data_IF_029409157295
#
_entry.id   IF_029409157295
#
_cell.length_a   1.000
_cell.length_b   1.000
_cell.length_c   1.000
_cell.angle_alpha   90.00
_cell.angle_beta   90.00
_cell.angle_gamma   90.00
#
_symmetry.space_group_name_H-M   'P 1'
#
loop_
_entity.id
_entity.type
_entity.pdbx_description
1 polymer ?
#
# COMPACT_ATOMS: atom_id res chain seq x y z
N UNK A 1 -22.84 6.20 3.78
CA UNK A 1 -21.72 6.58 4.56
C UNK A 1 -20.20 6.78 4.19
N UNK A 2 -20.01 8.68 4.38
CA UNK A 2 -18.69 8.98 3.57
C UNK A 2 -17.63 8.25 4.19
N UNK A 3 -16.96 7.67 3.35
CA UNK A 3 -15.50 7.57 3.90
C UNK A 3 -14.68 8.49 4.04
N UNK A 4 -13.58 8.50 5.44
CA UNK A 4 -12.94 9.24 5.62
C UNK A 4 -11.85 9.82 4.19
N UNK A 5 -11.62 10.95 4.05
CA UNK A 5 -10.89 11.42 3.38
C UNK A 5 -9.55 11.07 3.59
N UNK A 6 -9.08 10.94 4.57
CA UNK A 6 -7.65 10.96 5.31
C UNK A 6 -7.76 9.39 6.00
N UNK A 7 -6.28 8.81 6.58
CA UNK A 7 -6.42 7.78 7.37
C UNK A 7 -4.66 7.59 8.02
N UNK A 8 -4.86 7.25 9.07
CA UNK A 8 -3.70 6.80 9.96
C UNK A 8 -2.43 5.71 8.56
N UNK A 9 -1.60 5.62 9.00
CA UNK A 9 -0.42 5.17 8.54
C UNK A 9 -0.93 3.46 9.16
N UNK A 10 -0.85 3.21 10.39
CA UNK A 10 -1.03 2.57 11.15
C UNK A 10 -2.33 1.26 11.02
N UNK A 11 -3.88 2.51 10.55
CA UNK A 11 -5.29 1.89 9.63
C UNK A 11 -4.85 1.20 8.60
N UNK A 12 -4.39 2.13 7.37
CA UNK A 12 -4.04 1.82 6.00
C UNK A 12 -2.99 0.60 5.61
N UNK A 13 -1.79 0.28 6.47
CA UNK A 13 -0.69 -0.58 6.30
C UNK A 13 -1.07 -2.10 6.30
N UNK A 14 -1.91 -2.36 7.38
CA UNK A 14 -2.40 -3.86 7.42
C UNK A 14 -3.48 -3.83 6.71
N UNK A 15 -4.03 -3.19 6.13
CA UNK A 15 -5.10 -3.65 5.10
C UNK A 15 -4.79 -3.84 3.63
N UNK A 16 -3.28 -2.71 3.17
CA UNK A 16 -2.85 -2.64 2.07
C UNK A 16 -2.51 -3.48 1.86
N UNK A 17 -1.91 -4.47 3.06
CA UNK A 17 -1.02 -5.58 2.73
C UNK A 17 -1.70 -6.95 2.62
N UNK A 18 -3.06 -7.03 3.42
CA UNK A 18 -3.81 -7.70 2.69
C UNK A 18 -5.00 -7.70 1.32
N UNK A 19 -4.70 -6.32 1.01
CA UNK A 19 -4.90 -6.12 -0.50
C UNK A 19 -3.97 -6.28 -1.49
N UNK A 20 -2.94 -6.61 -1.67
CA UNK A 20 -1.75 -6.54 -2.30
C UNK A 20 -1.85 -6.40 -3.32
N UNK A 21 -3.11 -7.76 -4.19
CA UNK A 21 -3.14 -7.88 -5.26
C UNK A 21 -3.88 -7.10 -6.18
N UNK A 22 -4.74 -6.33 -5.28
CA UNK A 22 -5.19 -4.60 -6.20
C UNK A 22 -4.89 -3.61 -6.13
N UNK A 23 -3.43 -3.78 -6.32
CA UNK A 23 -2.37 -2.65 -6.18
C UNK A 23 -1.96 -2.24 -7.77
N UNK A 24 -2.46 -1.43 -8.78
CA UNK A 24 -2.56 -1.06 -9.94
C UNK A 24 -1.16 -0.84 -9.98
N UNK A 25 -0.68 0.31 -8.97
CA UNK A 25 0.61 1.22 -9.15
C UNK A 25 1.08 1.62 -7.83
N UNK A 26 2.35 1.52 -7.31
CA UNK A 26 3.08 2.17 -6.55
C UNK A 26 4.30 2.93 -6.55
N UNK A 27 4.47 3.99 -5.75
CA UNK A 27 5.97 4.31 -5.87
C UNK A 27 5.73 5.92 -5.19
N UNK A 28 6.71 6.59 -5.87
CA UNK A 28 7.22 8.05 -5.23
C UNK A 28 7.02 9.15 -6.28
N UNK A 29 7.18 10.03 -6.26
CA UNK A 29 6.76 11.14 -7.17
C UNK A 29 7.30 11.13 -8.21
N UNK A 30 8.63 10.42 -7.90
CA UNK A 30 9.80 10.43 -8.77
C UNK A 30 10.10 9.05 -9.58
N UNK A 31 9.81 7.83 -9.57
CA UNK A 31 9.37 6.67 -9.76
C UNK A 31 8.59 5.95 -9.48
N UNK A 32 7.68 5.00 -10.88
CA UNK A 32 6.34 4.67 -10.41
C UNK A 32 6.76 3.15 -10.97
N UNK A 33 6.14 1.80 -9.79
CA UNK A 33 6.57 0.62 -10.21
C UNK A 33 4.56 0.26 -10.61
N UNK A 34 4.75 -0.52 -12.04
CA UNK A 34 2.98 -0.62 -12.45
C UNK A 34 3.39 -2.25 -12.37
N UNK A 35 1.89 -2.81 -11.77
CA UNK A 35 1.34 -4.17 -11.76
C UNK A 35 1.45 -4.73 -13.04
N UNK A 36 1.46 -5.71 -13.57
CA UNK A 36 1.39 -6.98 -14.46
C UNK A 36 0.96 -8.60 -14.27
N UNK A 37 0.38 -9.34 -15.03
CA UNK A 37 0.04 -10.58 -14.84
C UNK A 37 0.92 -11.35 -14.45
N UNK A 38 2.65 -10.91 -14.71
CA UNK A 38 3.50 -12.09 -14.64
C UNK A 38 4.92 -11.31 -13.09
N UNK A 39 3.65 -10.31 -12.24
CA UNK A 39 4.48 -9.73 -11.15
C UNK A 39 3.34 -10.00 -9.92
N UNK A 40 4.09 -9.90 -8.68
CA UNK A 40 3.22 -9.74 -7.39
C UNK A 40 4.08 -8.93 -6.50
N UNK A 41 3.21 -8.08 -5.90
CA UNK A 41 3.67 -7.65 -4.74
C UNK A 41 3.75 -7.82 -3.55
N UNK A 42 5.10 -7.57 -2.89
CA UNK A 42 5.41 -7.87 -1.57
C UNK A 42 5.99 -7.00 -0.65
N UNK A 43 5.06 -7.33 0.48
CA UNK A 43 5.47 -6.46 2.18
C UNK A 43 6.15 -7.42 2.96
N UNK A 44 7.14 -6.53 2.91
CA UNK A 44 8.42 -7.13 4.20
C UNK A 44 8.85 -5.71 4.98
N UNK A 45 9.39 -5.91 5.87
CA UNK A 45 10.76 -4.89 6.59
C UNK A 45 11.87 -5.36 6.05
N UNK A 46 13.18 -4.13 6.05
CA UNK A 46 13.96 -3.94 5.63
C UNK A 46 14.97 -3.76 7.33
N UNK A 47 14.25 -3.50 7.83
CA UNK A 47 14.32 -3.43 9.77
C UNK A 47 13.00 -2.81 10.16
N UNK A 48 13.82 -2.90 11.21
CA UNK A 48 12.07 -2.45 12.20
C UNK A 48 11.40 -1.00 11.78
N UNK A 49 12.22 -0.39 11.39
CA UNK A 49 11.78 0.72 11.22
C UNK A 49 11.68 1.43 10.04
N UNK A 50 11.89 0.46 8.81
CA UNK A 50 11.32 0.69 7.30
C UNK A 50 10.63 -0.04 7.09
N UNK A 51 9.53 -0.25 6.21
CA UNK A 51 8.43 -1.11 5.70
C UNK A 51 9.08 -1.15 3.92
N UNK A 52 8.91 -1.62 3.44
CA UNK A 52 9.37 -2.49 2.51
C UNK A 52 8.30 -2.93 1.25
N UNK A 53 8.27 -2.50 -0.05
CA UNK A 53 7.34 -2.92 -0.93
C UNK A 53 7.82 -3.66 -1.75
N UNK A 54 7.79 -4.28 -2.77
CA UNK A 54 8.62 -5.08 -3.68
C UNK A 54 7.62 -5.75 -4.61
N UNK A 55 8.10 -5.43 -5.87
CA UNK A 55 7.32 -5.71 -7.05
C UNK A 55 8.57 -6.82 -7.60
N UNK A 56 8.06 -8.55 -7.45
CA UNK A 56 8.61 -9.67 -8.32
C UNK A 56 8.20 -10.14 -9.29
N UNK A 57 9.03 -10.85 -10.42
CA UNK A 57 8.88 -11.45 -10.97
C UNK A 57 9.16 -13.15 -11.01
N UNK A 58 8.43 -13.46 -10.25
CA UNK A 58 8.60 -15.05 -9.86
C UNK A 58 9.51 -14.86 -8.79
N UNK A 59 11.02 -15.04 -9.34
CA UNK A 59 11.99 -14.81 -8.01
C UNK A 59 12.73 -13.80 -8.17
N UNK A 60 12.85 -12.85 -9.25
CA UNK A 60 13.36 -12.11 -9.11
C UNK A 60 13.16 -10.46 -9.06
N UNK A 61 13.24 -9.77 -7.80
CA UNK A 61 13.11 -8.29 -7.87
C UNK A 61 13.04 -7.82 -9.22
N UNK A 62 12.25 -6.63 -9.52
CA UNK A 62 11.84 -6.16 -10.27
C UNK A 62 12.28 -4.48 -9.98
N UNK A 63 11.72 -4.10 -9.07
CA UNK A 63 11.56 -2.94 -7.78
C UNK A 63 11.49 -2.88 -6.66
N UNK A 64 11.51 -2.28 -5.64
CA UNK A 64 11.26 -1.74 -4.47
C UNK A 64 11.38 -0.42 -4.24
N UNK A 65 10.26 -0.06 -2.84
CA UNK A 65 10.24 1.00 -2.24
C UNK A 65 10.27 0.89 -0.89
N UNK A 66 11.12 1.87 -0.65
CA UNK A 66 11.78 1.80 0.94
C UNK A 66 10.51 2.92 1.63
N UNK A 67 9.60 2.69 2.87
CA UNK A 67 9.40 3.76 2.90
C UNK A 67 9.13 3.62 4.97
N UNK A 68 9.66 5.09 4.99
CA UNK A 68 10.20 5.17 6.24
C UNK A 68 8.67 5.81 7.30
N UNK A 69 8.19 5.07 8.36
CA UNK A 69 6.98 5.49 8.44
C UNK A 69 6.55 6.58 9.58
N UNK A 70 7.81 6.92 10.29
CA UNK A 70 7.72 7.90 10.97
C UNK A 70 7.66 9.36 9.88
N UNK A 71 8.57 9.53 8.88
CA UNK A 71 7.82 10.46 8.58
C UNK A 71 6.43 10.38 7.63
N UNK A 72 5.20 9.82 7.47
CA UNK A 72 4.26 10.11 7.16
C UNK A 72 3.50 10.56 8.02
N UNK A 73 2.69 11.67 7.95
CA UNK A 73 2.43 12.20 8.63
C UNK A 73 -0.01 11.54 8.62
N UNK A 74 0.09 11.71 7.61
CA UNK A 74 -1.37 10.61 7.48
C UNK A 74 -1.28 9.82 5.73
N UNK A 75 -2.32 9.51 5.33
CA UNK A 75 -3.03 9.17 4.36
C UNK A 75 -4.00 9.49 4.01
N UNK A 76 -3.39 10.37 2.71
CA UNK A 76 -5.11 11.16 2.01
C UNK A 76 -5.49 9.99 0.81
N UNK A 77 -6.97 9.67 0.73
CA UNK A 77 -7.73 9.20 -0.11
C UNK A 77 -8.28 10.08 -1.01
N UNK A 78 -7.72 9.92 -2.56
CA UNK A 78 -8.37 10.68 -3.58
C UNK A 78 -8.74 9.72 -4.79
N UNK A 79 -9.82 10.05 -5.53
CA UNK A 79 -10.44 9.49 -6.55
C UNK A 79 -9.53 9.47 -7.87
N UNK A 80 -8.86 8.43 -8.70
CA UNK A 80 -8.37 8.30 -9.60
C UNK A 80 -9.38 8.35 -10.85
N UNK A 81 -8.52 7.72 -11.76
CA UNK A 81 -9.53 7.51 -13.00
C UNK A 81 -10.35 6.29 -13.16
N UNK A 82 -11.21 6.42 -13.51
CA UNK A 82 -12.23 5.42 -13.84
C UNK A 82 -12.97 5.11 -12.23
N UNK A 83 -12.51 4.12 -11.73
CA UNK A 83 -13.02 3.36 -10.54
C UNK A 83 -11.41 3.17 -9.48
N UNK A 84 -10.25 3.53 -9.73
CA UNK A 84 -9.54 3.89 -9.40
C UNK A 84 -9.16 4.73 -7.87
N UNK A 85 -8.90 4.18 -6.63
CA UNK A 85 -8.44 5.07 -5.38
C UNK A 85 -6.91 5.11 -5.58
N UNK A 86 -6.53 6.71 -5.27
CA UNK A 86 -5.37 7.17 -4.85
C UNK A 86 -5.07 6.92 -3.28
N UNK A 87 -4.39 6.60 -2.80
CA UNK A 87 -3.88 6.61 -1.28
C UNK A 87 -2.87 7.35 -1.25
N UNK A 88 -2.23 8.29 -1.44
CA UNK A 88 -1.12 9.45 -1.23
C UNK A 88 -0.46 9.51 0.40
N UNK A 89 0.29 8.82 0.81
CA UNK A 89 0.97 8.83 1.85
C UNK A 89 1.71 10.62 2.25
N UNK A 90 1.22 11.08 2.93
CA UNK A 90 1.44 12.62 3.28
C UNK A 90 2.53 12.58 4.20
N UNK A 91 3.56 13.78 4.01
CA UNK A 91 4.34 14.24 5.04
C UNK A 91 4.21 15.74 5.03
N UNK A 92 4.21 16.36 6.40
CA UNK A 92 4.39 17.49 6.76
C UNK A 92 5.84 18.00 6.91
N UNK A 93 6.52 19.09 5.94
CA UNK A 93 7.87 19.36 6.30
C UNK A 93 7.53 21.18 5.69
N UNK A 94 8.24 21.61 6.77
CA UNK A 94 8.39 23.17 7.01
C UNK A 94 6.91 23.90 6.42
N UNK A 95 5.99 23.41 7.08
CA UNK A 95 4.56 23.78 7.30
C UNK A 95 3.56 23.30 6.00
N UNK A 96 4.38 23.13 5.19
CA UNK A 96 3.50 22.39 3.52
C UNK A 96 3.39 20.77 3.47
N UNK A 97 2.55 20.18 3.37
CA UNK A 97 2.45 19.06 2.80
C UNK A 97 2.97 18.54 1.19
N UNK A 98 3.40 17.78 1.44
CA UNK A 98 3.81 16.67 0.33
C UNK A 98 3.80 15.32 0.32
N UNK A 99 3.24 14.89 -0.96
CA UNK A 99 3.19 13.55 -0.67
C UNK A 99 4.48 12.54 -1.24
N UNK A 100 5.17 11.76 -0.25
CA UNK A 100 6.17 10.54 -0.23
C UNK A 100 6.25 10.11 -0.70
N UNK A 101 4.83 8.87 -0.94
CA UNK A 101 4.81 7.78 -1.67
C UNK A 101 3.34 7.99 -1.77
N UNK A 102 3.27 6.37 -2.97
CA UNK A 102 1.27 6.71 -3.43
C UNK A 102 1.38 5.11 -3.59
N UNK A 103 0.31 4.77 -3.42
CA UNK A 103 -0.34 3.74 -4.10
C UNK A 103 -1.74 3.97 -4.39
N UNK A 104 -1.98 3.18 -5.65
CA UNK A 104 -3.36 3.28 -7.12
C UNK A 104 -3.88 1.71 -7.02
N UNK A 105 -5.24 1.69 -6.28
CA UNK A 105 -5.97 0.89 -5.82
C UNK A 105 -6.96 0.46 -6.91
N UNK A 106 -7.50 -0.82 -7.45
CA UNK A 106 -8.55 -1.09 -7.80
C UNK A 106 -10.09 -1.08 -7.29
N UNK A 107 -10.02 -0.81 -5.51
CA UNK A 107 -10.78 -0.15 -4.84
C UNK A 107 -10.38 0.24 -3.49
N UNK A 108 -11.53 1.23 -2.94
CA UNK A 108 -11.56 2.15 -1.69
C UNK A 108 -10.96 1.13 -0.45
N UNK A 109 -10.99 2.22 0.61
CA UNK A 109 -10.89 1.33 1.69
C UNK A 109 -11.68 1.43 2.80
N UNK A 110 -12.12 0.21 2.49
CA UNK A 110 -13.43 -0.57 3.78
C UNK A 110 -13.09 -0.50 4.69
N UNK A 111 -13.94 0.26 5.44
CA UNK A 111 -13.97 -0.07 7.56
C UNK A 111 -14.24 -1.17 8.13
N UNK A 112 -15.04 -2.05 7.35
CA UNK A 112 -15.39 -3.25 7.37
C UNK A 112 -14.89 -4.70 7.34
N UNK A 113 -14.26 -4.85 6.64
CA UNK A 113 -13.60 -6.54 6.49
C UNK A 113 -12.78 -6.74 7.34
N UNK A 114 -13.66 -7.91 8.29
CA UNK A 114 -13.01 -8.80 9.56
C UNK A 114 -11.74 -9.47 8.75
N UNK A 115 -10.28 -9.64 9.55
CA UNK A 115 -9.20 -10.43 8.74
C UNK A 115 -9.78 -11.94 8.44
N UNK A 116 -9.45 -12.18 7.24
CA UNK A 116 -9.64 -13.33 6.99
C UNK A 116 -8.83 -14.54 7.78
N UNK A 117 -10.15 -15.08 8.34
CA UNK A 117 -9.77 -16.10 9.06
C UNK A 117 -8.68 -17.10 8.51
N UNK A 118 -7.70 -17.11 9.07
CA UNK A 118 -6.86 -18.32 8.90
C UNK A 118 -6.94 -19.43 8.97
N UNK A 119 -7.76 -20.34 7.96
CA UNK A 119 -8.00 -21.49 7.59
C UNK A 119 -6.71 -22.41 7.41
N UNK A 120 -6.22 -22.81 8.65
CA UNK A 120 -5.41 -23.61 8.71
C UNK A 120 -5.82 -24.83 8.38
N UNK A 121 -5.52 -24.93 6.57
CA UNK A 121 -6.13 -26.54 6.25
C UNK A 121 -5.33 -27.41 6.77
N UNK A 122 -6.01 -28.34 7.66
CA UNK A 122 -5.09 -29.15 8.55
C UNK A 122 -4.55 -30.59 7.21
N UNK A 123 -3.06 -30.87 7.31
CA UNK A 123 -2.22 -31.26 6.25
C UNK A 123 -2.98 -32.68 6.90
N UNK A 124 -3.82 -33.40 6.16
CA UNK A 124 -4.30 -34.36 6.19
C UNK A 124 -3.10 -35.42 6.00
N UNK A 125 -2.80 -36.57 6.41
CA UNK A 125 -1.91 -37.41 6.69
C UNK A 125 -1.57 -37.99 5.19
#
# INVERSE_FOLDING_TARGET
MSQPDTLSLQDFWPWLADHCNCILRAGTPDSILYDHDDFFWRFTHENPNTLLVQLVKGKRLVGEVFIEPDLVSSVRITPGDKDEVIFDLMAEADGEEQVLYYFVMAHGYDVHEPPAAVTRHGRLH
#
